data_IF_606452933475
#
_entry.id   IF_606452933475
#
_cell.length_a   1.000
_cell.length_b   1.000
_cell.length_c   1.000
_cell.angle_alpha   90.00
_cell.angle_beta   90.00
_cell.angle_gamma   90.00
#
_symmetry.space_group_name_H-M   'P 1'
#
loop_
_entity.id
_entity.type
_entity.pdbx_description
1 polymer ?
#
# COMPACT_ATOMS: atom_id res chain seq x y z
N UNK A 1 -7.59 31.70 5.16
CA UNK A 1 -6.56 32.18 5.99
C UNK A 1 -5.77 32.72 4.15
N UNK A 2 -5.05 34.01 4.42
CA UNK A 2 -5.00 34.92 3.17
C UNK A 2 -3.51 34.62 2.67
N UNK A 3 -3.42 34.44 1.29
CA UNK A 3 -2.03 34.47 0.91
C UNK A 3 -1.32 35.74 0.43
N UNK A 4 -0.94 36.25 1.57
CA UNK A 4 0.36 37.30 1.49
C UNK A 4 1.25 37.13 -0.03
N UNK A 5 0.94 37.85 -1.05
CA UNK A 5 1.58 37.82 -2.33
C UNK A 5 3.17 38.49 -2.16
N UNK A 6 4.31 38.29 -1.51
CA UNK A 6 4.94 39.20 -1.28
C UNK A 6 5.99 39.36 -2.89
N UNK A 7 6.53 41.07 -3.24
CA UNK A 7 6.96 41.39 -4.08
C UNK A 7 8.83 41.49 -3.66
N UNK A 8 9.21 40.60 -3.98
CA UNK A 8 11.06 40.42 -3.86
C UNK A 8 11.73 41.59 -4.63
N UNK A 9 11.93 42.58 -4.31
CA UNK A 9 12.47 43.48 -5.24
C UNK A 9 14.00 43.85 -4.80
N UNK A 10 15.16 43.10 -3.69
CA UNK A 10 16.11 43.41 -3.56
C UNK A 10 16.81 41.81 -2.73
N UNK A 11 17.83 41.43 -3.24
CA UNK A 11 18.29 40.34 -2.49
C UNK A 11 19.44 40.48 -1.86
N UNK A 12 19.88 40.19 -0.52
CA UNK A 12 21.26 40.51 0.32
C UNK A 12 21.73 39.31 0.92
N UNK A 13 22.87 39.63 0.23
CA UNK A 13 23.73 38.86 1.51
C UNK A 13 23.63 38.79 3.08
N UNK A 14 22.97 37.84 3.95
CA UNK A 14 23.07 38.07 5.57
C UNK A 14 24.60 37.26 6.19
N UNK A 15 25.41 38.53 6.17
CA UNK A 15 26.50 38.20 6.80
C UNK A 15 26.39 37.73 8.10
N UNK A 16 27.45 36.23 7.90
CA UNK A 16 27.44 35.11 8.43
C UNK A 16 28.96 35.58 8.86
N UNK A 17 29.74 35.72 8.43
CA UNK A 17 31.33 35.53 8.18
C UNK A 17 31.60 36.63 7.23
N UNK A 18 32.51 37.46 7.66
CA UNK A 18 33.23 38.48 6.36
C UNK A 18 33.58 38.17 5.54
N UNK A 19 32.69 38.10 4.35
CA UNK A 19 32.70 38.25 3.11
C UNK A 19 32.53 39.34 2.24
N UNK A 20 33.51 40.51 1.69
CA UNK A 20 33.44 41.73 1.68
C UNK A 20 32.78 41.55 0.31
N UNK A 21 33.54 40.65 -0.44
CA UNK A 21 32.88 40.25 -1.75
C UNK A 21 31.69 40.36 -2.04
N UNK A 22 31.03 39.15 -1.19
CA UNK A 22 29.30 38.66 -1.62
C UNK A 22 28.38 39.88 -0.96
N UNK A 23 29.23 40.85 0.09
CA UNK A 23 28.57 41.57 0.76
C UNK A 23 28.38 43.15 -0.48
N UNK A 24 29.89 42.92 -0.69
CA UNK A 24 29.79 44.07 -2.09
C UNK A 24 28.73 43.99 -3.20
N UNK A 25 28.90 42.60 -3.81
CA UNK A 25 28.20 42.17 -4.88
C UNK A 25 26.57 42.32 -4.49
N UNK A 26 26.15 41.97 -3.32
CA UNK A 26 24.45 41.63 -3.49
C UNK A 26 23.85 43.62 -2.91
N UNK A 27 25.52 44.38 -2.71
CA UNK A 27 24.78 45.72 -2.72
C UNK A 27 24.79 46.39 -4.01
N UNK A 28 25.15 45.85 -5.36
CA UNK A 28 25.31 46.39 -6.45
C UNK A 28 23.85 46.86 -6.65
N UNK A 29 22.90 46.93 -6.74
CA UNK A 29 21.83 47.37 -7.22
C UNK A 29 20.92 47.93 -6.36
N UNK A 30 20.95 48.61 -5.16
CA UNK A 30 20.75 49.19 -4.34
C UNK A 30 20.21 50.68 -4.52
N UNK A 31 20.66 51.01 -5.75
CA UNK A 31 20.50 52.41 -5.37
C UNK A 31 20.26 53.23 -7.11
N UNK A 32 20.12 51.97 -8.16
CA UNK A 32 19.87 52.23 -9.24
C UNK A 32 18.17 52.40 -9.41
N UNK A 33 18.06 53.12 -10.81
CA UNK A 33 16.70 53.73 -10.89
C UNK A 33 16.22 52.14 -11.60
N UNK A 34 14.94 51.96 -11.13
CA UNK A 34 14.45 50.47 -11.40
C UNK A 34 13.77 51.01 -13.25
N UNK A 35 14.16 49.79 -13.60
CA UNK A 35 13.75 49.83 -15.12
C UNK A 35 12.74 48.99 -15.41
N UNK A 36 11.60 48.27 -16.49
CA UNK A 36 10.70 47.34 -16.59
C UNK A 36 11.55 45.46 -16.93
N UNK A 37 13.39 46.14 -17.77
CA UNK A 37 13.42 45.15 -17.52
C UNK A 37 14.27 44.09 -16.43
N UNK A 38 14.27 44.94 -15.21
CA UNK A 38 15.21 44.31 -14.10
C UNK A 38 14.02 43.18 -13.48
N UNK A 39 13.29 42.84 -13.82
CA UNK A 39 12.08 42.34 -12.86
C UNK A 39 11.38 42.44 -11.95
N UNK A 40 11.43 44.01 -11.47
CA UNK A 40 11.05 44.43 -10.41
C UNK A 40 9.48 44.57 -10.85
N UNK A 41 9.19 44.58 -11.71
CA UNK A 41 7.74 44.72 -12.03
C UNK A 41 7.00 43.90 -11.92
N UNK A 42 7.25 42.64 -11.38
CA UNK A 42 6.52 41.24 -11.44
C UNK A 42 6.46 40.67 -10.13
N UNK A 43 5.50 40.26 -9.28
CA UNK A 43 5.06 39.57 -8.46
C UNK A 43 5.42 38.30 -8.67
N UNK A 44 6.39 37.31 -7.92
CA UNK A 44 6.31 36.04 -7.54
C UNK A 44 5.26 35.35 -6.62
N UNK A 45 4.50 34.81 -7.33
CA UNK A 45 3.65 34.00 -6.53
C UNK A 45 4.70 33.13 -5.79
N UNK A 46 4.48 33.11 -4.21
CA UNK A 46 5.23 31.62 -3.68
C UNK A 46 4.72 30.51 -3.64
N UNK A 47 3.75 30.27 -4.77
CA UNK A 47 2.91 28.87 -5.00
C UNK A 47 3.42 28.29 -6.34
N UNK A 48 4.15 27.23 -5.75
CA UNK A 48 5.23 26.43 -6.55
C UNK A 48 3.64 25.58 -7.66
N UNK A 49 2.87 25.80 -6.76
CA UNK A 49 1.47 25.57 -7.50
C UNK A 49 0.85 25.95 -8.80
N UNK A 50 1.73 27.76 -8.79
CA UNK A 50 1.27 28.49 -10.01
C UNK A 50 1.57 28.17 -10.75
N UNK A 51 2.47 27.36 -11.22
CA UNK A 51 3.48 27.49 -12.56
C UNK A 51 3.31 26.07 -12.90
N UNK A 52 3.06 25.05 -12.37
CA UNK A 52 2.83 23.52 -12.45
C UNK A 52 1.50 22.61 -12.35
N UNK A 53 0.60 24.19 -11.97
CA UNK A 53 -0.49 23.34 -11.37
C UNK A 53 -0.44 22.42 -10.31
N UNK A 54 -1.53 21.64 -9.40
CA UNK A 54 -2.05 20.86 -8.89
C UNK A 54 -1.15 19.29 -9.29
N UNK A 55 0.30 19.10 -9.62
CA UNK A 55 0.37 18.15 -10.06
C UNK A 55 0.58 17.06 -9.09
N UNK A 56 0.06 16.78 -8.06
CA UNK A 56 0.05 15.84 -6.94
C UNK A 56 -1.24 15.98 -6.20
N UNK A 57 -2.35 15.78 -6.39
CA UNK A 57 -3.41 15.99 -5.72
C UNK A 57 -3.77 15.30 -5.06
N UNK A 58 -3.14 15.25 -3.71
CA UNK A 58 -3.42 14.18 -3.03
C UNK A 58 -4.51 14.39 -2.11
N UNK A 59 -6.00 15.33 -2.57
CA UNK A 59 -6.96 15.06 -2.05
C UNK A 59 -8.13 14.80 -3.50
N UNK A 60 -7.80 14.51 -4.87
CA UNK A 60 -7.86 14.09 -5.86
C UNK A 60 -8.98 12.78 -5.60
N UNK A 61 -10.39 13.13 -4.85
CA UNK A 61 -11.00 11.83 -5.30
C UNK A 61 -11.56 11.93 -6.66
N UNK A 62 -10.87 11.37 -7.26
CA UNK A 62 -11.06 10.68 -8.70
C UNK A 62 -12.28 9.70 -8.42
N UNK A 63 -13.84 10.11 -8.69
CA UNK A 63 -14.43 8.40 -8.79
C UNK A 63 -13.97 7.49 -9.67
N UNK A 64 -13.19 6.47 -8.90
CA UNK A 64 -13.35 5.12 -9.02
C UNK A 64 -14.39 4.83 -10.04
N UNK A 65 -14.80 4.95 -10.63
CA UNK A 65 -16.01 4.07 -11.24
C UNK A 65 -15.01 2.90 -10.75
N UNK A 66 -15.90 2.32 -9.45
CA UNK A 66 -15.70 1.18 -9.11
C UNK A 66 -16.12 0.09 -9.83
N UNK A 67 -15.74 -0.25 -11.03
CA UNK A 67 -16.16 -1.63 -11.50
C UNK A 67 -17.35 -2.18 -10.47
N UNK A 68 -18.70 -2.34 -10.78
CA UNK A 68 -19.08 -3.00 -9.79
C UNK A 68 -19.04 -4.51 -9.55
N UNK A 69 -18.06 -4.92 -8.63
CA UNK A 69 -17.85 -6.28 -8.95
C UNK A 69 -16.64 -6.30 -9.62
N UNK A 70 -15.64 -6.79 -9.25
CA UNK A 70 -14.46 -7.58 -10.36
C UNK A 70 -15.53 -8.77 -10.15
N UNK A 71 -15.16 -9.36 -11.89
CA UNK A 71 -15.65 -10.68 -12.00
C UNK A 71 -15.31 -11.81 -11.60
N UNK A 72 -13.93 -11.81 -10.67
CA UNK A 72 -13.07 -12.21 -10.42
C UNK A 72 -13.26 -13.18 -8.79
N UNK A 73 -13.95 -11.67 -8.11
CA UNK A 73 -14.22 -12.38 -6.57
C UNK A 73 -15.71 -12.85 -6.05
N UNK A 74 -15.73 -13.35 -7.20
CA UNK A 74 -17.43 -14.30 -6.98
C UNK A 74 -16.87 -15.88 -7.09
N UNK A 75 -16.13 -16.01 -7.96
CA UNK A 75 -15.69 -17.40 -7.65
C UNK A 75 -14.71 -17.63 -6.20
N UNK A 76 -13.52 -16.59 -5.58
CA UNK A 76 -13.69 -16.68 -4.43
C UNK A 76 -14.46 -16.84 -3.33
N UNK A 77 -15.48 -16.62 -2.97
CA UNK A 77 -16.16 -17.16 -2.30
C UNK A 77 -16.89 -18.37 -2.39
N UNK A 78 -17.42 -18.66 -3.85
CA UNK A 78 -17.46 -20.45 -3.98
C UNK A 78 -16.53 -21.13 -3.89
N UNK A 79 -15.31 -21.03 -4.01
CA UNK A 79 -14.14 -21.84 -3.46
C UNK A 79 -14.15 -22.21 -2.31
N UNK A 80 -14.26 -21.27 -1.28
CA UNK A 80 -14.33 -21.47 0.37
C UNK A 80 -15.40 -21.42 0.59
N UNK A 81 -16.69 -21.79 0.30
CA UNK A 81 -17.96 -21.85 0.45
C UNK A 81 -17.81 -23.32 1.63
N UNK A 82 -18.56 -23.11 2.99
CA UNK A 82 -18.49 -24.01 4.28
C UNK A 82 -17.47 -24.80 4.26
N UNK A 83 -16.41 -23.65 3.88
CA UNK A 83 -15.11 -23.72 5.44
C UNK A 83 -15.46 -22.86 6.61
N UNK A 84 -15.16 -23.65 7.54
CA UNK A 84 -15.84 -22.80 8.88
C UNK A 84 -14.57 -21.89 9.36
N UNK A 85 -13.86 -22.04 9.19
CA UNK A 85 -11.80 -20.58 9.24
C UNK A 85 -12.07 -19.84 8.03
N UNK A 86 -12.39 -20.04 6.67
CA UNK A 86 -12.39 -18.87 5.91
C UNK A 86 -13.21 -17.91 5.50
N UNK A 87 -13.96 -18.56 5.33
CA UNK A 87 -15.59 -18.21 4.94
C UNK A 87 -16.00 -16.54 5.67
N UNK A 88 -15.85 -16.87 6.95
CA UNK A 88 -16.22 -15.28 7.70
C UNK A 88 -14.94 -14.51 7.48
N UNK A 89 -13.86 -14.91 7.00
CA UNK A 89 -12.56 -13.94 5.88
C UNK A 89 -13.19 -13.23 5.18
N UNK A 90 -12.92 -14.36 4.33
CA UNK A 90 -13.55 -13.74 2.89
C UNK A 90 -14.62 -12.99 2.38
N UNK A 91 -15.90 -13.11 3.57
CA UNK A 91 -17.10 -12.19 2.94
C UNK A 91 -16.44 -11.03 3.96
N UNK A 92 -15.66 -10.88 5.24
CA UNK A 92 -15.22 -9.55 6.04
C UNK A 92 -14.20 -8.94 4.71
N UNK A 93 -13.54 -9.37 3.91
CA UNK A 93 -12.20 -8.78 2.83
C UNK A 93 -13.48 -8.82 1.84
N UNK A 94 -13.99 -8.84 1.67
CA UNK A 94 -15.40 -8.68 0.18
C UNK A 94 -16.04 -7.32 0.56
N UNK A 95 -16.35 -7.55 1.95
CA UNK A 95 -16.99 -6.11 2.41
C UNK A 95 -18.43 -6.67 2.51
N UNK A 96 -18.87 -7.85 2.36
CA UNK A 96 -20.08 -8.37 2.94
C UNK A 96 -20.34 -8.61 4.23
N UNK A 97 -21.22 -8.78 4.69
CA UNK A 97 -21.59 -8.73 6.43
C UNK A 97 -21.46 -9.98 6.91
N UNK A 98 -19.89 -9.72 7.22
CA UNK A 98 -19.72 -11.66 8.23
C UNK A 98 -20.10 -12.20 8.93
N UNK A 99 -21.17 -11.80 9.57
CA UNK A 99 -22.16 -12.28 10.38
C UNK A 99 -23.21 -11.71 10.64
N UNK A 100 -24.65 -11.64 11.51
CA UNK A 100 -25.60 -11.17 11.90
C UNK A 100 -25.41 -10.44 13.15
N UNK A 101 -24.51 -10.73 13.92
CA UNK A 101 -24.06 -10.09 15.40
C UNK A 101 -22.82 -9.74 15.03
N UNK A 102 -22.86 -8.22 16.23
CA UNK A 102 -21.18 -7.65 16.03
C UNK A 102 -19.99 -7.99 16.80
N UNK A 103 -20.13 -9.49 17.49
CA UNK A 103 -19.40 -9.84 17.90
C UNK A 103 -18.53 -10.83 16.93
N UNK A 104 -19.83 -10.99 15.94
CA UNK A 104 -19.22 -12.05 14.72
C UNK A 104 -18.50 -11.59 13.75
N UNK A 105 -18.65 -10.44 13.73
CA UNK A 105 -18.28 -9.45 12.70
C UNK A 105 -16.92 -9.13 12.97
N UNK A 106 -16.68 -8.76 14.54
CA UNK A 106 -15.57 -8.03 14.62
C UNK A 106 -14.59 -9.38 15.16
N UNK A 107 -15.23 -10.62 15.36
CA UNK A 107 -14.20 -11.78 15.17
C UNK A 107 -13.64 -11.81 14.23
N UNK A 108 -14.17 -12.00 12.72
CA UNK A 108 -13.95 -12.35 11.20
C UNK A 108 -13.11 -10.63 11.08
N UNK A 109 -13.18 -9.88 11.66
CA UNK A 109 -12.38 -9.08 11.47
C UNK A 109 -10.77 -8.88 11.87
N UNK A 110 -11.14 -9.28 13.69
CA UNK A 110 -9.84 -9.58 13.68
C UNK A 110 -9.26 -10.99 13.16
N UNK A 111 -9.64 -11.66 12.67
CA UNK A 111 -8.96 -13.07 12.00
C UNK A 111 -8.26 -12.78 10.55
N UNK A 112 -8.78 -11.98 9.51
CA UNK A 112 -8.96 -11.03 8.55
C UNK A 112 -7.52 -10.51 8.69
N UNK A 113 -7.02 -9.48 9.90
CA UNK A 113 -5.65 -9.17 10.24
C UNK A 113 -4.62 -9.44 9.28
N UNK A 114 -4.59 -10.67 9.21
CA UNK A 114 -3.15 -11.26 8.17
C UNK A 114 -3.55 -12.02 6.83
N UNK A 115 -4.73 -11.21 6.14
CA UNK A 115 -5.04 -12.03 5.04
C UNK A 115 -5.44 -10.65 4.16
N UNK A 116 -4.96 -11.14 2.99
CA UNK A 116 -4.85 -10.00 1.78
C UNK A 116 -5.76 -11.14 0.25
N UNK A 117 -7.02 -10.67 -0.17
CA UNK A 117 -7.00 -10.85 -1.71
C UNK A 117 -6.14 -10.38 -3.08
N UNK A 118 -5.56 -11.17 -3.50
CA UNK A 118 -5.19 -10.68 -4.68
C UNK A 118 -4.97 -11.84 -5.88
N UNK A 119 -5.41 -10.92 -7.37
CA UNK A 119 -5.42 -11.68 -8.05
C UNK A 119 -6.39 -12.73 -8.06
N UNK A 120 -7.89 -12.72 -7.40
CA UNK A 120 -8.63 -13.74 -6.97
C UNK A 120 -8.13 -14.90 -6.46
N UNK A 121 -7.07 -15.14 -5.54
CA UNK A 121 -6.64 -15.70 -4.29
C UNK A 121 -6.42 -15.30 -3.63
N UNK A 122 -6.68 -16.13 -2.36
CA UNK A 122 -6.59 -15.54 -0.71
C UNK A 122 -5.14 -15.98 -0.15
N UNK A 123 -4.50 -14.67 0.28
CA UNK A 123 -3.20 -14.71 0.51
C UNK A 123 -2.99 -14.39 2.47
N UNK A 124 -2.20 -15.22 2.92
CA UNK A 124 -1.74 -14.90 4.18
C UNK A 124 -0.50 -14.46 4.59
N UNK A 125 -0.57 -13.08 5.08
CA UNK A 125 0.82 -12.57 5.11
C UNK A 125 1.60 -13.25 6.42
N UNK A 126 2.58 -12.81 5.81
CA UNK A 126 3.73 -13.20 7.11
C UNK A 126 3.47 -12.47 8.89
N UNK A 127 3.45 -13.03 9.85
CA UNK A 127 3.00 -12.50 11.31
C UNK A 127 4.18 -11.85 11.61
N UNK A 128 5.41 -12.50 11.21
CA UNK A 128 6.56 -11.91 11.96
C UNK A 128 7.70 -11.96 10.64
N UNK A 129 8.54 -10.72 10.59
CA UNK A 129 9.76 -10.60 9.77
C UNK A 129 10.72 -11.65 9.34
N UNK A 130 10.75 -12.38 10.25
CA UNK A 130 11.88 -13.37 10.78
C UNK A 130 11.46 -14.62 9.80
N UNK A 131 9.78 -14.88 9.55
CA UNK A 131 9.50 -15.74 8.57
C UNK A 131 9.79 -15.94 7.06
N UNK A 132 10.34 -16.93 6.53
CA UNK A 132 11.00 -17.88 5.51
C UNK A 132 10.04 -16.82 4.05
N UNK A 133 9.10 -16.64 4.15
CA UNK A 133 8.07 -16.37 3.22
C UNK A 133 7.02 -15.41 3.69
N UNK A 134 7.39 -14.28 2.83
CA UNK A 134 6.65 -12.68 3.08
C UNK A 134 4.92 -13.66 2.75
N UNK A 135 4.62 -14.63 1.91
CA UNK A 135 2.96 -14.71 1.67
C UNK A 135 3.17 -16.01 1.37
N UNK A 136 2.06 -16.76 1.67
CA UNK A 136 1.40 -17.90 1.29
C UNK A 136 0.28 -18.07 0.90
N UNK A 137 -0.44 -18.90 -0.23
CA UNK A 137 -1.19 -19.13 -1.04
C UNK A 137 -2.24 -20.21 -0.01
N UNK A 138 -3.31 -19.16 0.76
CA UNK A 138 -4.71 -20.41 1.18
C UNK A 138 -5.32 -20.96 0.35
N UNK A 139 -5.68 -22.72 1.03
CA UNK A 139 -6.58 -23.48 -0.06
C UNK A 139 -7.41 -23.48 0.85
N UNK A 140 -8.75 -23.67 0.34
CA UNK A 140 -9.75 -24.34 1.21
C UNK A 140 -9.44 -26.24 2.33
N UNK A 141 -9.76 -26.34 3.46
CA UNK A 141 -9.70 -27.44 3.85
C UNK A 141 -9.91 -28.72 3.41
N UNK A 142 -11.10 -28.62 2.62
CA UNK A 142 -11.12 -29.99 1.75
C UNK A 142 -10.15 -30.34 1.09
N UNK A 143 -9.21 -29.53 0.12
CA UNK A 143 -8.73 -29.32 -0.68
C UNK A 143 -6.97 -29.81 -0.02
N UNK A 144 -6.81 -29.76 0.69
CA UNK A 144 -5.54 -29.64 1.30
C UNK A 144 -4.87 -30.66 1.38
N UNK A 145 -5.78 -31.93 2.01
CA UNK A 145 -5.04 -33.43 1.93
C UNK A 145 -4.87 -33.65 -0.14
N UNK A 146 -5.49 -33.67 -0.97
CA UNK A 146 -5.31 -33.95 -2.13
C UNK A 146 -3.86 -33.39 -2.50
N UNK A 147 -4.28 -32.01 -2.45
CA UNK A 147 -2.71 -31.21 -2.65
C UNK A 147 -1.36 -31.78 -1.97
N UNK A 148 -1.46 -32.05 -0.82
CA UNK A 148 -0.48 -33.01 -0.30
C UNK A 148 -0.08 -33.82 -0.82
N UNK A 149 -0.99 -34.54 -0.81
CA UNK A 149 -0.78 -36.21 -1.97
C UNK A 149 -0.11 -35.76 -3.03
N UNK A 150 -0.45 -34.55 -4.16
CA UNK A 150 -0.09 -33.78 -5.28
C UNK A 150 1.00 -33.96 -5.13
N UNK A 151 1.57 -33.00 -4.42
CA UNK A 151 3.13 -33.02 -3.85
C UNK A 151 3.81 -33.90 -3.95
N UNK A 152 3.39 -34.46 -2.92
CA UNK A 152 4.29 -35.85 -2.36
C UNK A 152 4.73 -36.84 -3.62
N UNK A 153 3.45 -36.96 -4.35
CA UNK A 153 4.09 -37.71 -5.39
C UNK A 153 4.83 -37.12 -6.95
N UNK A 154 4.87 -35.64 -7.54
CA UNK A 154 5.69 -35.23 -8.23
C UNK A 154 6.82 -34.80 -7.75
N UNK A 155 7.43 -34.48 -6.77
CA UNK A 155 8.59 -34.19 -6.10
C UNK A 155 9.37 -35.47 -5.74
N UNK A 156 8.34 -36.58 -5.86
CA UNK A 156 8.89 -38.09 -5.20
C UNK A 156 9.39 -38.20 -4.11
N UNK A 157 8.69 -39.38 -3.80
CA UNK A 157 8.96 -39.41 -2.27
C UNK A 157 9.93 -38.78 -1.29
N UNK A 158 9.56 -37.82 -0.56
CA UNK A 158 10.60 -37.14 0.42
C UNK A 158 11.20 -37.78 1.27
N UNK A 159 12.74 -37.82 1.57
CA UNK A 159 13.12 -39.22 2.33
C UNK A 159 12.56 -38.70 4.04
N UNK A 160 11.93 -37.08 3.91
CA UNK A 160 10.97 -37.45 5.64
C UNK A 160 10.05 -36.51 5.75
N UNK A 161 9.00 -36.77 5.89
CA UNK A 161 7.45 -35.99 6.54
C UNK A 161 7.92 -34.82 6.51
N UNK A 162 9.56 -33.95 7.23
CA UNK A 162 9.63 -33.09 7.39
C UNK A 162 10.12 -32.24 6.44
N UNK A 163 10.46 -32.98 5.67
CA UNK A 163 10.97 -32.13 3.92
C UNK A 163 9.17 -31.75 3.60
N UNK A 164 8.62 -32.58 3.31
CA UNK A 164 7.48 -32.09 2.34
C UNK A 164 6.23 -31.23 3.45
N UNK A 165 6.19 -30.69 4.63
CA UNK A 165 6.02 -30.18 5.33
C UNK A 165 6.32 -28.80 5.01
N UNK A 166 7.99 -28.56 5.29
CA UNK A 166 8.18 -27.80 4.83
C UNK A 166 8.25 -27.54 3.91
N UNK A 167 8.16 -27.68 2.54
CA UNK A 167 7.80 -27.36 1.06
C UNK A 167 6.58 -27.08 1.47
N UNK A 168 5.46 -27.72 2.00
CA UNK A 168 3.86 -27.13 1.85
C UNK A 168 4.08 -26.06 2.42
N UNK A 169 4.88 -25.90 3.42
CA UNK A 169 4.32 -24.56 4.59
C UNK A 169 5.36 -23.48 3.58
N UNK A 170 6.08 -23.49 2.56
CA UNK A 170 6.47 -22.44 2.09
C UNK A 170 5.45 -21.95 0.88
N UNK A 171 4.70 -22.94 0.23
CA UNK A 171 3.75 -22.65 -0.73
C UNK A 171 2.35 -22.53 -0.29
N UNK A 172 2.15 -22.95 0.62
CA UNK A 172 0.40 -23.13 0.82
C UNK A 172 0.23 -22.96 2.07
N UNK A 173 -1.35 -22.62 2.49
CA UNK A 173 -1.21 -22.68 3.93
C UNK A 173 -2.95 -23.21 4.04
N UNK A 174 -3.50 -23.71 5.14
CA UNK A 174 -4.31 -24.47 5.63
C UNK A 174 -4.91 -24.26 6.79
N UNK A 175 -5.68 -24.54 7.36
CA UNK A 175 -6.17 -25.04 9.23
C UNK A 175 -5.63 -26.18 8.81
N UNK A 176 -5.11 -27.14 9.84
CA UNK A 176 -4.95 -28.18 10.29
C UNK A 176 -3.86 -28.83 9.56
N UNK A 177 -2.93 -28.12 8.55
CA UNK A 177 -1.80 -28.69 8.01
C UNK A 177 -1.01 -29.55 8.74
N UNK A 178 -0.63 -29.49 9.66
CA UNK A 178 0.05 -30.99 10.82
C UNK A 178 -0.70 -31.70 11.40
N UNK A 179 -1.79 -32.04 11.45
CA UNK A 179 -2.81 -32.93 12.05
C UNK A 179 -3.09 -34.03 11.33
N UNK A 180 -3.78 -33.15 9.84
CA UNK A 180 -3.90 -34.05 8.61
C UNK A 180 -2.90 -34.64 7.99
#
# INVERSE_FOLDING_TARGET
>A
ESILSHNITDIRHRPGIENPVADGLSRRWQSRKRTDDDGSSWSVLADWEANKSIVNDILSVTPIDRPETPPRDADLESKFRGDVFFEPIIRHLLGLDAGANIAERRRAMHRSQGFTIQDGKLWKAAAKTSDRVSRRQCIPRADGFEFALGVHRSIGHFRSVDSLKLHIHETTFWPGMDVD
#
